data_IF_969587640213
#
_entry.id   IF_969587640213
#
_cell.length_a   1.000
_cell.length_b   1.000
_cell.length_c   1.000
_cell.angle_alpha   90.00
_cell.angle_beta   90.00
_cell.angle_gamma   90.00
#
_symmetry.space_group_name_H-M   'P 1'
#
loop_
_entity.id
_entity.type
_entity.pdbx_description
1 polymer ?
#
# COMPACT_ATOMS: atom_id res chain seq x y z
N UNK A 1 -20.09 22.03 -1.62
CA UNK A 1 -19.24 20.77 -1.18
C UNK A 1 -18.05 20.28 -2.23
N UNK A 2 -16.99 19.96 -2.69
CA UNK A 2 -16.53 19.47 -3.61
C UNK A 2 -16.63 17.97 -3.72
N UNK A 3 -17.13 17.29 -4.12
CA UNK A 3 -17.41 15.92 -4.58
C UNK A 3 -15.88 14.89 -4.37
N UNK A 4 -15.04 15.45 -5.02
CA UNK A 4 -13.88 14.45 -4.69
C UNK A 4 -13.29 14.92 -3.07
N UNK A 5 -12.94 14.50 -1.75
CA UNK A 5 -12.49 14.37 -1.24
C UNK A 5 -11.08 14.45 -1.36
N UNK A 6 -10.27 14.20 -2.17
CA UNK A 6 -8.91 14.35 -1.80
C UNK A 6 -8.67 15.77 -3.00
N UNK A 7 -9.03 16.29 -3.30
CA UNK A 7 -9.36 17.67 -4.37
C UNK A 7 -8.85 17.34 -5.55
N UNK A 8 -8.69 15.94 -5.98
CA UNK A 8 -8.20 15.57 -7.31
C UNK A 8 -8.78 16.28 -8.40
N UNK A 9 -10.10 16.67 -8.68
CA UNK A 9 -10.75 17.20 -9.65
C UNK A 9 -10.14 18.60 -9.84
N UNK A 10 -9.77 19.69 -10.74
CA UNK A 10 -9.57 20.69 -10.91
C UNK A 10 -10.08 21.24 -12.37
N UNK A 11 -10.68 22.59 -12.21
CA UNK A 11 -10.78 23.16 -13.63
C UNK A 11 -10.18 24.36 -14.38
N UNK A 12 -10.16 24.13 -15.64
CA UNK A 12 -8.96 24.44 -16.34
C UNK A 12 -9.45 24.78 -17.72
N UNK A 13 -9.75 26.11 -18.40
CA UNK A 13 -10.37 26.54 -19.70
C UNK A 13 -11.64 25.79 -20.02
N UNK A 14 -12.27 25.86 -19.24
CA UNK A 14 -13.98 25.16 -19.21
C UNK A 14 -13.96 23.80 -19.11
N UNK A 15 -12.65 23.59 -18.69
CA UNK A 15 -12.74 21.44 -18.89
C UNK A 15 -12.29 21.21 -17.49
N UNK A 16 -12.96 20.24 -16.90
CA UNK A 16 -12.75 19.44 -15.85
C UNK A 16 -11.26 18.53 -16.40
N UNK A 17 -10.66 18.80 -15.17
CA UNK A 17 -9.36 17.69 -15.14
C UNK A 17 -8.93 16.92 -14.06
N UNK A 18 -8.43 15.09 -13.40
CA UNK A 18 -8.31 14.76 -13.03
C UNK A 18 -6.73 14.86 -12.49
N UNK A 19 -6.28 15.67 -11.32
CA UNK A 19 -4.97 15.13 -10.92
C UNK A 19 -4.90 14.09 -10.76
N UNK A 20 -4.30 12.66 -11.27
CA UNK A 20 -4.67 11.21 -10.78
C UNK A 20 -3.34 11.07 -9.64
N UNK A 21 -2.39 11.88 -9.65
CA UNK A 21 -1.50 12.13 -8.40
C UNK A 21 -2.18 11.51 -7.10
N UNK A 22 -3.48 12.81 -7.02
CA UNK A 22 -4.15 12.96 -5.98
C UNK A 22 -5.40 12.24 -6.17
N UNK A 23 -5.89 11.45 -7.00
CA UNK A 23 -6.61 10.27 -7.17
C UNK A 23 -6.70 9.20 -6.48
N UNK A 24 -7.65 8.85 -5.90
CA UNK A 24 -7.55 7.66 -5.04
C UNK A 24 -8.26 6.47 -5.77
N UNK A 25 -8.89 6.84 -6.44
CA UNK A 25 -9.80 5.69 -7.57
C UNK A 25 -10.83 5.52 -6.36
N UNK A 26 -11.76 6.52 -5.95
CA UNK A 26 -12.62 6.13 -4.66
C UNK A 26 -14.37 6.08 -5.43
N UNK A 27 -14.15 6.14 -6.83
CA UNK A 27 -15.35 6.71 -7.78
C UNK A 27 -16.64 7.62 -7.16
N UNK A 28 -16.95 8.46 -6.25
CA UNK A 28 -17.32 9.02 -6.05
C UNK A 28 -17.84 10.18 -7.22
N UNK A 29 -16.92 10.42 -7.77
CA UNK A 29 -17.24 11.34 -9.01
C UNK A 29 -18.11 10.96 -10.06
N UNK A 30 -18.17 9.67 -10.34
CA UNK A 30 -18.98 9.10 -10.93
C UNK A 30 -20.56 9.17 -10.38
N UNK A 31 -20.41 8.82 -9.04
CA UNK A 31 -21.52 8.47 -8.33
C UNK A 31 -22.72 9.75 -8.03
N UNK A 32 -21.86 10.86 -7.82
CA UNK A 32 -22.48 12.15 -8.17
C UNK A 32 -22.89 12.69 -9.60
N UNK A 33 -22.34 12.51 -10.59
CA UNK A 33 -22.63 12.99 -11.92
C UNK A 33 -23.78 12.70 -12.55
N UNK A 34 -25.22 13.36 -12.10
CA UNK A 34 -25.93 13.11 -12.62
C UNK A 34 -26.04 13.28 -14.72
N UNK A 35 -24.77 13.63 -15.35
CA UNK A 35 -24.80 13.76 -16.18
C UNK A 35 -24.69 12.64 -17.25
N UNK A 36 -23.86 11.69 -16.62
CA UNK A 36 -23.14 10.69 -16.74
C UNK A 36 -21.94 10.77 -17.41
N UNK A 37 -21.18 12.15 -17.13
CA UNK A 37 -19.97 12.55 -18.40
C UNK A 37 -18.62 12.17 -17.12
N UNK A 38 -18.97 11.15 -16.93
CA UNK A 38 -17.26 10.65 -15.98
C UNK A 38 -17.88 8.67 -16.42
N UNK A 39 -16.89 7.74 -16.85
CA UNK A 39 -17.18 6.72 -16.93
C UNK A 39 -15.88 6.22 -16.62
N UNK A 40 -16.13 4.66 -15.76
CA UNK A 40 -14.68 4.43 -15.62
C UNK A 40 -14.60 3.14 -16.46
N UNK A 41 -13.61 2.53 -16.98
CA UNK A 41 -13.63 1.58 -17.91
C UNK A 41 -12.61 0.36 -17.64
N UNK A 42 -12.01 0.59 -15.85
CA UNK A 42 -11.60 -0.33 -15.75
C UNK A 42 -11.09 0.00 -14.08
N UNK A 43 -11.37 -0.56 -13.35
CA UNK A 43 -11.05 -0.44 -11.44
C UNK A 43 -9.64 -1.79 -11.63
N UNK A 44 -8.44 -0.95 -11.56
CA UNK A 44 -7.72 -2.30 -10.74
C UNK A 44 -7.34 -2.48 -9.47
N UNK A 45 -8.31 -3.77 -9.19
CA UNK A 45 -8.38 -3.70 -7.82
C UNK A 45 -7.18 -4.27 -7.16
N UNK A 46 -6.01 -3.59 -6.28
CA UNK A 46 -4.89 -4.28 -6.23
C UNK A 46 -4.82 -4.40 -4.46
N UNK A 47 -4.91 -5.77 -4.15
CA UNK A 47 -5.02 -6.21 -3.21
C UNK A 47 -3.77 -6.30 -2.52
N UNK A 48 -3.61 -6.01 -1.35
CA UNK A 48 -2.64 -6.90 -0.50
C UNK A 48 -2.57 -7.69 0.19
N UNK A 49 -1.39 -8.62 -0.09
CA UNK A 49 -1.45 -9.74 0.29
C UNK A 49 -0.38 -10.43 1.70
N UNK A 50 1.06 -9.30 1.62
CA UNK A 50 1.79 -9.38 2.42
C UNK A 50 2.84 -8.48 2.54
N UNK A 51 4.19 -8.96 3.04
CA UNK A 51 5.15 -8.09 2.56
C UNK A 51 6.56 -9.43 2.41
N UNK A 52 7.04 -9.36 1.85
CA UNK A 52 8.18 -9.94 1.21
C UNK A 52 9.23 -9.40 2.40
N UNK A 53 10.82 -9.82 2.87
CA UNK A 53 11.59 -8.89 3.03
C UNK A 53 12.42 -10.10 1.99
N UNK A 54 13.71 -9.33 1.14
CA UNK A 54 14.65 -9.32 0.87
C UNK A 54 15.91 -9.31 1.11
N UNK A 55 16.11 -10.90 1.69
CA UNK A 55 17.32 -10.64 2.80
C UNK A 55 18.79 -10.82 2.29
N UNK A 56 19.11 -10.39 0.81
CA UNK A 56 20.22 -10.24 0.30
C UNK A 56 20.14 -8.21 1.08
N UNK A 57 19.40 -7.64 0.60
CA UNK A 57 19.04 -6.19 0.83
C UNK A 57 18.95 -5.62 2.64
N UNK A 58 18.40 -6.43 3.25
CA UNK A 58 18.36 -6.33 4.57
C UNK A 58 19.82 -6.55 5.59
N UNK A 59 19.99 -5.84 6.07
CA UNK A 59 20.55 -5.41 6.89
C UNK A 59 20.53 -5.58 8.46
N UNK A 60 19.27 -6.54 8.86
CA UNK A 60 19.11 -6.20 10.01
C UNK A 60 19.21 -5.11 10.75
N UNK A 61 18.88 -3.64 9.90
CA UNK A 61 18.57 -2.60 11.40
C UNK A 61 17.61 -2.49 12.24
N UNK A 62 16.65 -3.20 12.37
CA UNK A 62 15.19 -4.02 13.50
C UNK A 62 14.57 -2.73 13.49
N UNK A 63 14.59 -1.29 12.27
CA UNK A 63 14.20 -0.34 12.46
C UNK A 63 12.62 -0.78 12.33
N UNK A 64 12.41 -1.62 11.39
CA UNK A 64 10.99 -2.48 11.13
C UNK A 64 10.44 -3.31 12.46
N UNK A 65 10.83 -3.49 13.54
CA UNK A 65 10.57 -3.94 14.86
C UNK A 65 10.08 -2.54 15.81
N UNK A 66 10.95 -1.65 15.64
CA UNK A 66 10.24 -0.16 16.76
C UNK A 66 9.28 -0.03 16.64
N UNK A 67 8.61 0.54 18.19
CA UNK A 67 7.51 0.63 18.45
C UNK A 67 6.66 2.13 17.46
N UNK A 68 7.40 2.82 16.91
CA UNK A 68 6.72 3.92 15.59
C UNK A 68 6.10 3.18 14.43
N UNK A 69 6.87 1.76 14.25
CA UNK A 69 5.79 0.54 13.36
C UNK A 69 5.54 -0.50 13.84
N UNK A 70 5.30 -0.31 15.34
CA UNK A 70 4.73 -1.90 16.09
C UNK A 70 3.71 -1.81 16.21
N UNK A 71 2.69 -1.20 16.23
CA UNK A 71 1.34 -1.09 16.46
C UNK A 71 0.72 -2.85 16.00
N UNK A 72 1.08 -3.00 14.74
CA UNK A 72 0.69 -4.34 14.61
C UNK A 72 1.20 -5.32 14.17
N UNK A 73 2.13 -5.47 15.43
CA UNK A 73 3.53 -6.88 14.94
C UNK A 73 3.59 -7.43 13.79
N UNK A 74 3.72 -6.78 12.87
CA UNK A 74 3.85 -7.52 11.58
C UNK A 74 5.21 -8.89 11.25
N UNK A 75 6.16 -7.69 11.94
CA UNK A 75 7.51 -8.23 11.53
C UNK A 75 7.92 -8.90 12.91
N UNK A 76 8.51 -10.09 12.68
CA UNK A 76 9.32 -10.21 13.94
C UNK A 76 10.67 -11.01 13.37
N UNK A 77 11.77 -10.83 14.61
CA UNK A 77 12.86 -11.18 14.19
C UNK A 77 13.02 -13.12 14.85
N UNK A 78 13.66 -13.79 13.65
CA UNK A 78 13.74 -15.53 13.76
C UNK A 78 15.77 -15.68 13.86
N UNK A 79 15.68 -16.61 13.85
CA UNK A 79 17.29 -17.30 13.96
C UNK A 79 16.85 -18.32 12.79
N UNK A 80 18.00 -18.59 12.03
CA UNK A 80 18.21 -20.25 11.40
C UNK A 80 18.31 -21.43 12.28
N UNK A 81 17.52 -22.44 12.60
CA UNK A 81 18.08 -23.10 13.79
C UNK A 81 19.85 -23.95 13.15
N UNK A 82 19.80 -23.99 12.06
CA UNK A 82 21.28 -24.82 11.40
C UNK A 82 22.65 -23.79 10.81
N UNK A 83 22.08 -22.70 10.85
CA UNK A 83 23.39 -21.51 10.85
C UNK A 83 23.44 -20.56 12.00
N UNK A 84 22.28 -20.92 12.62
CA UNK A 84 22.50 -19.26 13.69
C UNK A 84 22.16 -18.19 13.07
N UNK A 85 22.02 -17.73 12.04
CA UNK A 85 21.71 -16.42 11.33
C UNK A 85 20.23 -15.54 11.90
N UNK A 86 20.15 -14.57 12.24
CA UNK A 86 18.94 -13.62 12.88
C UNK A 86 18.49 -13.51 11.15
N UNK A 87 17.13 -13.22 10.89
CA UNK A 87 16.58 -12.65 9.98
C UNK A 87 15.38 -12.40 10.34
N UNK A 88 14.94 -11.07 9.79
CA UNK A 88 13.43 -10.46 9.55
C UNK A 88 12.44 -11.31 8.99
N UNK A 89 11.18 -11.79 9.80
CA UNK A 89 10.05 -12.23 9.05
C UNK A 89 8.83 -11.59 9.07
N UNK A 90 8.22 -11.48 7.99
CA UNK A 90 6.44 -11.13 7.85
C UNK A 90 5.85 -12.11 8.59
N UNK A 91 5.15 -11.96 9.41
CA UNK A 91 3.59 -12.30 10.14
C UNK A 91 2.94 -12.30 9.61
N UNK A 92 2.14 -12.95 8.85
CA UNK A 92 1.18 -13.02 7.85
C UNK A 92 -0.09 -13.05 8.81
N UNK A 93 -0.04 -13.58 9.93
CA UNK A 93 -1.41 -13.92 10.65
C UNK A 93 -1.69 -12.22 11.24
N UNK A 94 -0.37 -11.20 11.27
CA UNK A 94 -1.31 -9.84 11.63
C UNK A 94 -1.56 -9.03 10.46
N UNK A 95 -1.59 -9.53 9.16
CA UNK A 95 -2.06 -8.89 8.24
C UNK A 95 -3.18 -8.18 8.11
N UNK A 96 -4.25 -8.75 8.92
CA UNK A 96 -5.92 -8.10 9.35
C UNK A 96 -5.82 -6.93 9.88
N UNK A 97 -4.75 -7.18 10.78
CA UNK A 97 -4.49 -5.82 11.86
C UNK A 97 -3.60 -4.63 11.03
N UNK A 98 -3.58 -4.82 9.62
CA UNK A 98 -2.51 -3.85 9.25
C UNK A 98 -3.36 -2.97 8.01
N UNK A 99 -2.87 -1.76 8.68
CA UNK A 99 -4.15 -0.29 7.92
C UNK A 99 -3.42 -0.50 6.43
N UNK A 100 -2.71 -1.25 6.08
CA UNK A 100 -2.58 -0.64 4.56
C UNK A 100 -1.16 0.47 4.13
N UNK A 101 -0.68 0.83 4.91
CA UNK A 101 -0.11 2.62 4.82
C UNK A 101 0.88 2.03 4.01
N UNK A 102 1.56 0.89 3.75
CA UNK A 102 2.62 0.72 3.29
C UNK A 102 3.98 1.16 3.47
N UNK A 103 3.74 1.99 4.87
CA UNK A 103 5.21 3.01 5.81
C UNK A 103 6.14 1.84 5.84
N UNK A 104 6.22 0.77 6.01
CA UNK A 104 7.33 -0.37 6.03
C UNK A 104 8.03 -0.25 4.89
N UNK A 105 7.25 -0.35 3.73
CA UNK A 105 8.03 -0.48 2.33
C UNK A 105 8.46 0.78 2.30
N UNK A 106 8.23 2.01 2.37
CA UNK A 106 8.55 3.26 2.30
C UNK A 106 9.53 3.61 2.92
N UNK A 107 10.37 3.48 3.90
CA UNK A 107 11.00 3.67 5.06
C UNK A 107 11.88 3.13 5.28
N UNK A 108 12.18 1.64 4.43
CA UNK A 108 12.92 0.36 4.85
C UNK A 108 14.24 1.44 4.38
N UNK A 109 15.12 1.97 5.16
CA UNK A 109 16.01 2.43 4.19
C UNK A 109 17.24 1.74 3.37
N UNK A 110 16.88 0.42 3.30
CA UNK A 110 17.88 -0.48 2.48
C UNK A 110 16.65 -0.84 1.18
N UNK A 111 15.26 -0.48 1.50
CA UNK A 111 14.68 -1.24 0.17
C UNK A 111 14.06 -2.84 0.23
N UNK A 112 13.96 -3.39 1.12
CA UNK A 112 14.42 -4.91 1.58
C UNK A 112 13.00 -4.95 1.99
N UNK A 113 12.15 -4.04 2.53
CA UNK A 113 10.88 -4.78 3.03
C UNK A 113 9.74 -4.24 1.53
N UNK A 114 9.64 -5.79 1.09
CA UNK A 114 8.57 -5.54 -0.23
C UNK A 114 7.04 -5.88 0.01
N UNK A 115 5.89 -5.10 -1.23
CA UNK A 115 4.60 -5.62 -0.79
C UNK A 115 4.45 -6.59 -1.61
N UNK A 116 3.81 -7.60 -1.09
CA UNK A 116 3.00 -9.00 -2.26
C UNK A 116 1.65 -8.52 -2.59
N UNK A 117 1.68 -8.42 -3.74
CA UNK A 117 0.19 -7.62 -4.32
C UNK A 117 -0.23 -8.29 -5.54
N UNK A 118 -1.64 -8.86 -5.32
CA UNK A 118 -2.55 -9.63 -6.32
C UNK A 118 -3.16 -8.61 -7.03
N UNK A 119 -3.55 -8.69 -8.51
CA UNK A 119 -4.04 -7.68 -9.30
C UNK A 119 -5.31 -8.67 -10.02
N UNK A 120 -6.42 -8.58 -9.34
CA UNK A 120 -7.82 -8.95 -9.42
C UNK A 120 -8.03 -9.10 -10.72
N UNK A 121 -7.18 -9.16 -11.55
CA UNK A 121 -7.45 -9.32 -13.12
C UNK A 121 -6.83 -10.17 -13.78
N UNK A 122 -6.68 -11.67 -13.16
CA UNK A 122 -5.88 -12.85 -13.84
C UNK A 122 -7.43 -13.71 -13.51
N UNK A 123 -8.31 -13.48 -14.49
CA UNK A 123 -9.63 -14.57 -15.09
C UNK A 123 -8.96 -15.34 -16.14
#
# INVERSE_FOLDING_TARGET
>A
MYSCPNKAIFFKNSLRYVDYDKCQGCLKCVDVCEHGAIEVISINEVKLMGFCIDQEKCNLCKLCLEEKFYFQNIFRLKQDEKTGDEFIEFHKENLPKCFKCLKYFKNCPNNAILPEIINSNTS
#
